data_IF_275338007100
#
_entry.id   IF_275338007100
#
_cell.length_a   1.000
_cell.length_b   1.000
_cell.length_c   1.000
_cell.angle_alpha   90.00
_cell.angle_beta   90.00
_cell.angle_gamma   90.00
#
_symmetry.space_group_name_H-M   'P 1'
#
loop_
_entity.id
_entity.type
_entity.pdbx_description
1 polymer ?
#
# COMPACT_ATOMS: atom_id res chain seq x y z
N UNK A 1 5.04 11.40 -10.05
CA UNK A 1 3.57 11.06 -10.26
C UNK A 1 2.42 11.79 -9.88
N UNK A 2 1.82 12.05 -10.72
CA UNK A 2 0.76 13.17 -10.30
C UNK A 2 -0.58 12.82 -10.58
N UNK A 3 -1.66 13.06 -9.84
CA UNK A 3 -2.92 12.48 -10.46
C UNK A 3 -3.63 13.55 -10.12
N UNK A 4 -4.85 13.86 -10.88
CA UNK A 4 -6.00 14.93 -11.16
C UNK A 4 -6.97 15.12 -10.41
N UNK A 5 -7.84 16.06 -10.15
CA UNK A 5 -8.96 16.11 -9.82
C UNK A 5 -10.12 15.02 -10.57
N UNK A 6 -10.15 14.97 -11.87
CA UNK A 6 -10.45 14.15 -12.36
C UNK A 6 -10.69 12.50 -12.17
N UNK A 7 -9.06 12.21 -11.23
CA UNK A 7 -8.77 10.91 -11.24
C UNK A 7 -9.32 10.87 -9.33
N UNK A 8 -9.42 11.54 -8.78
CA UNK A 8 -10.41 11.60 -7.63
C UNK A 8 -12.34 11.15 -8.31
N UNK A 9 -12.44 12.04 -9.14
CA UNK A 9 -13.95 11.72 -9.47
C UNK A 9 -14.10 10.04 -10.15
N UNK A 10 -12.84 10.31 -10.97
CA UNK A 10 -13.00 8.65 -11.57
C UNK A 10 -13.52 7.40 -10.53
N UNK A 11 -12.32 7.87 -9.76
CA UNK A 11 -12.27 7.00 -8.14
C UNK A 11 -13.42 7.18 -7.58
N UNK A 12 -14.13 8.11 -7.05
CA UNK A 12 -15.54 7.85 -6.27
C UNK A 12 -16.95 7.72 -7.74
N UNK A 13 -16.81 7.83 -8.58
CA UNK A 13 -18.17 7.55 -9.50
C UNK A 13 -17.69 6.15 -9.63
N UNK A 14 -16.29 5.80 -10.23
CA UNK A 14 -16.77 3.77 -10.58
C UNK A 14 -15.84 2.70 -9.61
N UNK A 15 -15.67 3.14 -8.14
CA UNK A 15 -14.54 2.02 -8.08
C UNK A 15 -15.37 2.27 -6.24
N UNK A 16 -15.11 3.61 -5.57
CA UNK A 16 -15.80 3.72 -4.20
C UNK A 16 -17.16 3.60 -4.05
N UNK A 17 -17.62 2.58 -2.66
CA UNK A 17 -18.67 2.78 -2.71
C UNK A 17 -19.00 1.88 -0.97
N UNK A 18 -20.22 1.89 -0.56
CA UNK A 18 -20.31 1.57 1.02
C UNK A 18 -19.77 0.22 1.26
N UNK A 19 -19.32 -0.38 0.46
CA UNK A 19 -18.67 -1.57 0.75
C UNK A 19 -16.65 -1.49 1.56
N UNK A 20 -16.15 -0.01 1.03
CA UNK A 20 -15.27 0.09 1.53
C UNK A 20 -15.24 0.53 3.31
N UNK A 21 -16.70 0.94 3.20
CA UNK A 21 -17.27 1.76 4.79
C UNK A 21 -16.98 0.04 5.49
N UNK A 22 -16.24 0.60 7.13
CA UNK A 22 -16.57 -0.10 8.14
C UNK A 22 -15.16 -1.12 7.93
N UNK A 23 -14.00 -0.45 7.30
CA UNK A 23 -12.83 -1.05 7.14
C UNK A 23 -11.87 -0.73 8.91
N UNK A 24 -12.53 -0.43 10.02
CA UNK A 24 -11.30 0.05 11.34
C UNK A 24 -9.94 -0.52 11.19
N UNK A 25 -9.11 -0.14 11.28
CA UNK A 25 -7.66 -0.44 11.60
C UNK A 25 -6.65 -0.44 10.42
N UNK A 26 -8.03 -0.69 8.81
CA UNK A 26 -6.93 -0.49 7.53
C UNK A 26 -7.07 1.03 7.09
N UNK A 27 -6.95 0.80 5.79
CA UNK A 27 -6.80 1.68 4.81
C UNK A 27 -8.07 2.53 5.06
N UNK A 28 -8.01 3.89 4.96
CA UNK A 28 -9.07 4.38 4.31
C UNK A 28 -9.20 5.24 3.30
N UNK A 29 -10.21 6.07 2.89
CA UNK A 29 -10.51 6.68 1.64
C UNK A 29 -8.98 7.09 0.71
N UNK A 30 -8.29 7.72 1.63
CA UNK A 30 -6.97 8.53 0.86
C UNK A 30 -6.15 7.62 0.82
N UNK A 31 -6.25 6.19 1.66
CA UNK A 31 -4.67 5.26 0.80
C UNK A 31 -5.25 3.78 0.03
N UNK A 32 -7.12 4.17 -0.22
CA UNK A 32 -7.41 3.24 -0.76
C UNK A 32 -7.89 3.96 -2.54
N UNK A 33 -7.60 5.26 -2.43
CA UNK A 33 -7.60 6.01 -3.68
C UNK A 33 -6.23 6.01 -4.76
N UNK A 34 -5.29 6.15 -3.77
CA UNK A 34 -3.22 6.07 -3.88
C UNK A 34 -2.98 4.68 -4.60
N UNK A 35 -3.53 3.98 -3.55
CA UNK A 35 -3.45 2.09 -4.65
C UNK A 35 -4.26 1.89 -5.48
N UNK A 36 -5.31 2.62 -5.84
CA UNK A 36 -6.39 2.21 -7.24
C UNK A 36 -5.76 2.62 -7.82
N UNK A 37 -4.92 4.07 -7.67
CA UNK A 37 -4.20 5.40 -8.77
C UNK A 37 -3.31 4.36 -9.71
N UNK A 38 -2.32 3.49 -8.41
CA UNK A 38 -1.26 2.70 -9.23
C UNK A 38 -1.46 1.76 -9.68
N UNK A 39 -2.99 0.74 -9.41
CA UNK A 39 -3.34 -0.46 -9.86
C UNK A 39 -3.82 0.19 -11.52
N UNK A 40 -4.85 1.43 -11.45
CA UNK A 40 -5.54 1.90 -12.70
C UNK A 40 -4.41 1.97 -13.33
N UNK A 41 -3.25 2.36 -13.14
CA UNK A 41 -2.12 3.14 -14.25
C UNK A 41 -1.43 2.11 -14.79
N UNK A 42 -1.26 1.25 -13.94
CA UNK A 42 -0.11 0.24 -14.21
C UNK A 42 -0.50 -1.59 -14.80
N UNK A 43 -2.06 -1.59 -14.51
CA UNK A 43 -2.63 -2.81 -15.35
C UNK A 43 -2.04 -4.08 -14.75
N UNK A 44 -0.99 -4.31 -13.66
CA UNK A 44 -0.57 -5.25 -13.03
C UNK A 44 -1.34 -6.46 -13.63
N UNK A 45 -0.78 -7.71 -13.60
CA UNK A 45 -1.74 -8.90 -14.12
C UNK A 45 -1.48 -10.32 -12.66
N UNK A 46 -0.33 -9.79 -11.93
CA UNK A 46 -0.65 -10.28 -10.61
C UNK A 46 -0.35 -9.14 -9.60
N UNK A 47 -0.98 -9.43 -8.86
CA UNK A 47 -1.08 -8.60 -7.33
C UNK A 47 -0.36 -9.37 -6.30
N UNK A 48 0.64 -9.00 -5.63
CA UNK A 48 1.00 -10.13 -4.30
C UNK A 48 0.75 -8.95 -3.76
N UNK A 49 -0.66 -9.23 -2.92
CA UNK A 49 -1.21 -8.41 -1.40
C UNK A 49 -0.16 -9.37 0.24
N UNK A 50 0.08 -8.14 0.88
CA UNK A 50 0.59 -8.57 2.07
C UNK A 50 0.46 -7.76 3.14
N UNK A 51 -0.78 -8.25 4.13
CA UNK A 51 -1.31 -7.51 4.69
C UNK A 51 -3.04 -7.80 3.90
N UNK A 52 -3.58 -8.35 4.44
CA UNK A 52 -5.03 -8.61 3.97
C UNK A 52 -6.53 -8.20 5.00
N UNK A 53 -5.69 -8.08 6.24
CA UNK A 53 -6.73 -7.65 7.17
C UNK A 53 -8.25 -7.99 7.20
N UNK A 54 -9.01 -7.50 6.57
CA UNK A 54 -10.41 -7.53 6.65
C UNK A 54 -10.88 -7.94 4.50
N UNK A 55 -9.92 -7.68 4.32
CA UNK A 55 -9.83 -7.76 2.39
C UNK A 55 -10.42 -6.39 1.83
N UNK A 56 -10.86 -5.31 2.38
CA UNK A 56 -10.74 -3.89 1.63
C UNK A 56 -9.84 -3.39 0.77
N UNK A 57 -8.85 -3.85 0.77
CA UNK A 57 -7.84 -3.83 -0.55
C UNK A 57 -8.01 -5.19 -1.19
N UNK A 58 -8.53 -6.30 -0.79
CA UNK A 58 -8.39 -7.23 -1.69
C UNK A 58 -9.86 -6.87 -2.59
N UNK A 59 -10.65 -6.59 -2.55
CA UNK A 59 -11.51 -5.92 -2.92
C UNK A 59 -11.86 -5.01 -3.67
N UNK A 60 -10.63 -3.75 -3.37
CA UNK A 60 -10.15 -2.55 -4.39
C UNK A 60 -9.52 -3.54 -5.46
N UNK A 61 -8.74 -4.10 -5.21
CA UNK A 61 -7.79 -4.91 -6.09
C UNK A 61 -8.69 -5.25 -7.10
N UNK A 62 -9.64 -6.19 -6.96
CA UNK A 62 -10.69 -7.08 -7.80
C UNK A 62 -11.74 -6.36 -8.38
N UNK A 63 -12.02 -5.02 -8.21
CA UNK A 63 -12.98 -4.20 -8.92
C UNK A 63 -12.29 -3.08 -9.67
N UNK A 64 -10.79 -3.16 -9.26
CA UNK A 64 -9.93 -2.14 -10.27
C UNK A 64 -9.65 -2.89 -11.70
N UNK A 65 -9.47 -4.44 -11.29
CA UNK A 65 -8.73 -5.49 -11.91
C UNK A 65 -9.15 -6.83 -11.96
N UNK A 66 -10.60 -6.84 -12.69
CA UNK A 66 -11.15 -8.34 -12.94
C UNK A 66 -10.77 -9.01 -12.76
N UNK A 67 -9.42 -9.42 -14.09
CA UNK A 67 -9.06 -10.14 -14.35
C UNK A 67 -7.35 -10.77 -13.94
N UNK A 68 -7.35 -10.16 -12.36
CA UNK A 68 -6.09 -10.03 -12.29
C UNK A 68 -5.76 -11.15 -11.23
N UNK A 69 -4.39 -11.97 -10.81
CA UNK A 69 -4.00 -12.96 -10.32
C UNK A 69 -3.82 -12.00 -9.01
N UNK A 70 -4.43 -12.68 -8.45
CA UNK A 70 -4.12 -11.97 -6.41
C UNK A 70 -3.62 -13.10 -5.70
N UNK A 71 -2.59 -12.76 -5.35
CA UNK A 71 -2.13 -13.44 -4.21
C UNK A 71 -1.90 -13.06 -2.64
N UNK A 72 -2.97 -13.08 -1.83
CA UNK A 72 -3.34 -12.52 -0.75
C UNK A 72 -2.44 -13.68 0.85
N UNK A 73 -1.60 -13.09 1.26
CA UNK A 73 -0.42 -12.94 2.17
C UNK A 73 -1.00 -12.29 3.87
N UNK A 74 -1.35 -13.28 4.31
CA UNK A 74 -1.64 -12.91 5.98
C UNK A 74 -1.83 -13.69 7.14
N UNK A 75 -1.13 -13.40 8.39
CA UNK A 75 -1.00 -14.38 9.21
C UNK A 75 -1.82 -15.11 9.72
N UNK A 76 -3.03 -14.22 9.61
CA UNK A 76 -4.86 -14.11 10.10
C UNK A 76 -5.63 -14.88 9.32
N UNK A 77 -6.62 -14.98 9.42
CA UNK A 77 -7.31 -15.39 8.68
C UNK A 77 -8.34 -13.52 8.22
N UNK A 78 -9.44 -13.87 7.24
CA UNK A 78 -10.05 -12.72 7.22
C UNK A 78 -11.62 -13.00 8.00
N UNK A 79 -11.78 -12.12 8.55
CA UNK A 79 -12.69 -12.28 9.82
C UNK A 79 -14.40 -12.48 9.04
N UNK A 80 -15.20 -13.23 9.59
CA UNK A 80 -16.37 -13.74 8.83
C UNK A 80 -17.37 -12.67 8.39
N UNK A 81 -17.05 -11.44 8.99
CA UNK A 81 -17.65 -10.04 8.67
C UNK A 81 -16.89 -9.27 7.50
N UNK A 82 -15.83 -9.84 7.09
CA UNK A 82 -14.95 -8.86 5.98
C UNK A 82 -14.96 -9.57 5.04
N UNK A 83 -14.65 -9.26 3.41
CA UNK A 83 -14.55 -9.22 2.45
C UNK A 83 -13.49 -10.57 2.31
N UNK A 84 -13.83 -11.55 1.28
CA UNK A 84 -12.93 -12.47 0.49
C UNK A 84 -13.34 -12.80 -0.61
N UNK A 85 -12.71 -12.59 -1.60
CA UNK A 85 -12.39 -12.50 -3.24
C UNK A 85 -12.89 -13.94 -3.38
N UNK A 86 -13.55 -14.65 -3.86
CA UNK A 86 -14.37 -16.40 -4.17
C UNK A 86 -13.96 -16.03 -5.95
N UNK A 87 -13.00 -15.52 -6.56
CA UNK A 87 -12.56 -15.49 -7.97
C UNK A 87 -11.94 -16.74 -7.59
N UNK A 88 -11.50 -17.58 -9.11
CA UNK A 88 -10.93 -18.66 -8.91
C UNK A 88 -9.35 -17.98 -9.51
N UNK A 89 -8.90 -16.42 -9.58
CA UNK A 89 -7.36 -16.18 -10.08
C UNK A 89 -7.10 -15.71 -8.18
N UNK A 90 -7.94 -15.53 -7.45
CA UNK A 90 -7.48 -15.40 -5.83
C UNK A 90 -6.95 -16.67 -5.49
N UNK A 91 -5.77 -16.13 -4.85
CA UNK A 91 -5.10 -17.31 -3.82
C UNK A 91 -4.45 -17.05 -2.56
N UNK A 92 -5.18 -17.46 -1.79
CA UNK A 92 -5.08 -17.18 -0.11
C UNK A 92 -3.53 -17.86 0.54
N UNK A 93 -2.70 -17.39 1.29
CA UNK A 93 -1.47 -17.97 2.30
C UNK A 93 -2.13 -17.63 3.16
N UNK A 94 -3.07 -17.90 4.45
CA UNK A 94 -3.49 -17.32 5.45
C UNK A 94 -3.36 -18.40 6.82
N UNK A 95 -3.45 -17.97 7.51
CA UNK A 95 -3.96 -18.44 8.86
C UNK A 95 -2.79 -19.61 9.08
N UNK A 96 -2.90 -20.70 9.54
CA UNK A 96 -2.54 -22.06 9.86
C UNK A 96 -1.87 -22.60 8.02
N UNK A 97 -2.15 -21.82 7.09
CA UNK A 97 -1.31 -22.23 5.57
C UNK A 97 -0.54 -20.92 5.35
N UNK A 98 -0.35 -20.03 6.26
CA UNK A 98 0.62 -18.27 5.90
C UNK A 98 1.79 -18.98 5.40
N UNK A 99 1.86 -18.38 4.32
CA UNK A 99 3.66 -18.54 3.75
C UNK A 99 3.90 -16.79 3.82
N UNK A 100 5.23 -16.55 4.54
CA UNK A 100 5.81 -15.01 4.28
C UNK A 100 6.20 -15.12 2.70
N UNK A 101 5.96 -13.42 2.19
CA UNK A 101 6.74 -13.09 0.75
C UNK A 101 7.90 -13.43 0.58
N UNK A 102 8.80 -13.99 1.28
CA UNK A 102 9.89 -14.08 1.33
C UNK A 102 10.18 -16.03 0.74
N UNK A 103 9.14 -16.28 1.05
CA UNK A 103 8.91 -17.90 0.55
C UNK A 103 8.09 -17.98 -0.26
N UNK A 104 7.04 -17.13 -0.48
CA UNK A 104 6.46 -17.42 -1.91
C UNK A 104 7.14 -17.30 -2.52
N UNK A 105 6.74 -18.42 -3.88
CA UNK A 105 7.75 -18.33 -5.45
C UNK A 105 6.49 -18.03 -6.64
N UNK A 106 7.33 -17.11 -7.45
CA UNK A 106 7.01 -15.91 -8.14
C UNK A 106 7.20 -15.89 -9.44
N UNK A 107 8.51 -17.30 -9.53
CA UNK A 107 9.50 -17.45 -10.82
C UNK A 107 8.53 -18.26 -11.87
N UNK A 108 7.21 -18.13 -11.85
CA UNK A 108 6.58 -18.75 -12.78
C UNK A 108 5.56 -17.61 -13.49
N UNK A 109 5.84 -16.31 -12.94
CA UNK A 109 5.22 -14.69 -13.17
C UNK A 109 6.29 -14.38 -13.92
N UNK A 110 6.16 -13.42 -15.15
CA UNK A 110 6.78 -12.69 -15.73
C UNK A 110 6.74 -11.23 -14.46
N UNK A 111 8.09 -11.00 -13.92
CA UNK A 111 8.15 -10.00 -13.06
C UNK A 111 7.83 -8.39 -13.14
N UNK A 112 7.84 -8.17 -14.64
CA UNK A 112 7.68 -6.78 -14.95
C UNK A 112 5.83 -6.68 -15.00
N UNK A 113 5.46 -7.90 -14.74
CA UNK A 113 4.00 -7.89 -14.72
C UNK A 113 3.01 -7.97 -13.07
N UNK A 114 3.96 -8.13 -12.67
CA UNK A 114 3.75 -8.47 -10.80
C UNK A 114 3.84 -6.44 -9.96
N UNK A 115 2.97 -6.14 -9.21
CA UNK A 115 3.00 -5.26 -8.06
C UNK A 115 2.64 -6.01 -6.66
N UNK A 116 4.22 -5.93 -5.65
CA UNK A 116 4.20 -6.06 -4.71
C UNK A 116 3.24 -4.70 -3.69
N UNK A 117 2.02 -5.39 -2.76
CA UNK A 117 1.46 -4.72 -2.65
C UNK A 117 1.74 -4.77 -0.71
N UNK A 118 2.47 -3.75 0.13
CA UNK A 118 2.88 -3.90 1.59
C UNK A 118 2.44 -3.40 2.67
N UNK A 119 0.96 -4.27 3.15
CA UNK A 119 0.47 -3.16 4.25
C UNK A 119 0.63 -4.19 5.72
N UNK A 120 1.83 -4.91 6.05
CA UNK A 120 1.92 -6.66 7.19
C UNK A 120 2.58 -5.88 7.70
N UNK A 121 2.69 -4.01 7.91
CA UNK A 121 3.66 -3.63 9.70
C UNK A 121 4.96 -4.45 9.58
N UNK A 122 5.24 -4.86 8.34
CA UNK A 122 6.44 -5.27 8.51
C UNK A 122 7.93 -4.37 8.35
N UNK A 123 9.23 -5.17 8.30
CA UNK A 123 9.92 -4.03 8.12
C UNK A 123 9.95 -3.85 6.51
N UNK A 124 9.87 -2.85 6.11
CA UNK A 124 9.75 -2.22 4.58
C UNK A 124 11.09 -2.18 3.65
N UNK A 125 12.74 -2.43 4.72
CA UNK A 125 13.85 -2.54 4.00
C UNK A 125 14.07 -4.12 3.83
N UNK A 126 13.10 -4.88 4.69
CA UNK A 126 13.45 -6.41 3.90
C UNK A 126 12.45 -7.15 3.05
N UNK A 127 11.12 -5.81 3.43
CA UNK A 127 10.43 -6.39 1.81
C UNK A 127 11.11 -5.20 0.41
N UNK A 128 11.54 -4.37 0.72
CA UNK A 128 12.59 -4.64 -0.59
C UNK A 128 13.58 -5.00 -1.17
N UNK A 129 14.10 -5.55 -0.08
CA UNK A 129 15.32 -6.45 -0.25
C UNK A 129 14.69 -7.81 -0.89
N UNK A 130 13.62 -8.50 -0.56
CA UNK A 130 12.95 -9.84 -0.74
C UNK A 130 12.51 -9.84 -2.82
N UNK A 131 12.05 -7.95 -2.34
CA UNK A 131 11.32 -7.64 -4.00
C UNK A 131 12.60 -7.94 -5.14
N UNK A 132 13.86 -6.98 -4.96
CA UNK A 132 15.47 -7.53 -5.97
C UNK A 132 15.37 -8.74 -5.65
N UNK A 133 15.66 -9.70 -4.53
CA UNK A 133 15.98 -10.71 -4.60
C UNK A 133 15.26 -11.49 -5.79
N UNK A 134 13.70 -11.25 -5.92
CA UNK A 134 12.62 -11.92 -6.61
C UNK A 134 12.57 -11.15 -8.05
N UNK A 135 13.50 -10.22 -8.13
CA UNK A 135 13.25 -9.17 -9.52
C UNK A 135 12.18 -8.48 -9.55
N UNK A 136 11.39 -8.41 -8.58
CA UNK A 136 10.37 -7.42 -8.95
C UNK A 136 10.42 -5.59 -9.06
N UNK A 137 10.27 -5.42 -10.00
CA UNK A 137 10.31 -4.09 -9.84
C UNK A 137 9.49 -3.06 -9.32
N UNK A 138 7.84 -2.84 -9.22
CA UNK A 138 6.85 -2.36 -8.77
C UNK A 138 6.51 -2.65 -7.38
N UNK A 139 6.62 -1.82 -6.28
CA UNK A 139 6.39 -2.08 -5.27
C UNK A 139 5.34 -0.93 -4.50
N UNK A 140 4.42 -1.12 -3.68
CA UNK A 140 3.21 -0.55 -2.74
C UNK A 140 3.96 -0.47 -1.66
N UNK A 141 3.74 0.25 -0.60
CA UNK A 141 4.17 0.13 0.11
C UNK A 141 2.92 1.24 1.08
N UNK A 142 2.26 0.36 1.70
CA UNK A 142 1.19 1.33 3.26
C UNK A 142 2.23 0.79 4.28
N UNK A 143 1.77 2.20 5.20
CA UNK A 143 2.53 2.72 6.15
C UNK A 143 4.06 3.09 6.32
N UNK A 144 4.27 4.10 5.63
CA UNK A 144 5.82 4.15 4.61
C UNK A 144 5.89 5.91 5.73
N UNK A 145 5.50 5.59 6.92
CA UNK A 145 5.44 6.58 7.93
C UNK A 145 7.04 7.13 7.89
N UNK A 146 6.84 8.23 8.28
CA UNK A 146 8.33 9.68 8.37
C UNK A 146 8.79 8.96 9.89
N UNK A 147 10.22 9.32 9.91
CA UNK A 147 10.99 9.17 11.30
C UNK A 147 10.33 9.43 12.45
N UNK A 148 10.44 9.16 13.61
CA UNK A 148 9.83 9.23 14.96
C UNK A 148 8.51 8.85 14.58
N UNK A 149 8.03 8.22 14.09
CA UNK A 149 6.29 7.94 13.51
C UNK A 149 6.45 6.17 13.21
N UNK A 150 5.19 5.44 13.58
CA UNK A 150 4.84 4.29 12.93
C UNK A 150 5.28 2.93 14.23
N UNK A 151 4.59 1.86 13.84
CA UNK A 151 5.21 0.71 14.68
C UNK A 151 6.07 -0.22 14.02
N UNK A 152 7.11 0.40 12.98
CA UNK A 152 8.06 -0.65 12.42
C UNK A 152 9.09 -0.01 11.38
N UNK A 153 10.07 -0.53 10.58
CA UNK A 153 11.53 0.16 9.99
C UNK A 153 10.68 0.02 8.82
N UNK A 154 10.82 1.64 8.44
CA UNK A 154 10.24 1.74 6.92
C UNK A 154 11.32 2.49 5.81
N UNK A 155 10.81 3.17 4.86
CA UNK A 155 11.84 3.51 3.71
C UNK A 155 12.39 5.22 4.25
N UNK A 156 11.85 5.56 4.75
CA UNK A 156 11.87 7.43 5.37
C UNK A 156 12.64 7.12 6.13
N UNK A 157 12.40 6.01 7.65
CA UNK A 157 13.55 5.49 8.79
C UNK A 157 14.90 5.06 7.84
N UNK A 158 15.29 4.72 7.00
CA UNK A 158 16.13 4.28 5.75
C UNK A 158 16.56 5.41 5.39
N UNK A 159 16.40 6.31 4.88
CA UNK A 159 16.27 7.47 3.97
C UNK A 159 17.35 8.50 4.91
N UNK A 160 16.26 8.20 6.47
CA UNK A 160 17.38 9.56 7.20
C UNK A 160 17.80 8.87 7.94
N UNK A 161 18.89 7.70 7.88
CA UNK A 161 19.35 7.11 8.82
C UNK A 161 19.01 6.93 10.32
N UNK A 162 17.80 6.46 10.55
CA UNK A 162 16.76 6.31 11.65
C UNK A 162 16.62 4.71 12.03
N UNK A 163 17.19 4.48 13.25
CA UNK A 163 17.06 3.10 13.59
C UNK A 163 15.54 3.01 14.58
N UNK A 164 14.54 2.68 13.45
CA UNK A 164 13.65 2.30 14.56
C UNK A 164 13.20 1.23 14.46
N UNK A 165 13.24 0.46 15.95
CA UNK A 165 13.29 -1.08 16.27
C UNK A 165 13.97 -1.76 15.44
N UNK A 166 14.91 -1.22 14.42
CA UNK A 166 15.56 -2.43 13.81
C UNK A 166 16.94 -1.27 13.46
N UNK A 167 18.24 -1.99 13.32
CA UNK A 167 19.46 -1.39 12.50
C UNK A 167 19.64 -2.74 11.32
N UNK A 168 19.79 -1.32 10.09
CA UNK A 168 20.85 -1.88 8.94
C UNK A 168 22.20 -2.21 8.45
N UNK A 169 22.59 -2.94 8.37
CA UNK A 169 24.37 -2.33 7.80
C UNK A 169 23.99 -1.18 7.00
N UNK A 170 25.36 -0.60 6.21
CA UNK A 170 25.46 0.38 5.46
C UNK A 170 25.40 -0.65 4.21
N UNK A 171 25.94 -1.45 3.89
CA UNK A 171 26.10 -2.33 2.84
C UNK A 171 24.31 -2.52 2.07
N UNK A 172 23.95 -3.39 3.26
CA UNK A 172 22.44 -3.09 2.65
C UNK A 172 21.69 -2.09 2.31
N UNK A 173 21.75 -1.06 3.32
CA UNK A 173 21.55 0.05 2.99
C UNK A 173 21.67 0.91 1.96
N UNK A 174 23.22 1.09 1.20
CA UNK A 174 23.14 1.57 -0.41
C UNK A 174 22.92 0.60 -0.79
N UNK A 175 22.62 -0.82 -1.04
CA UNK A 175 21.81 -1.74 -1.85
C UNK A 175 20.81 -1.49 -2.49
N UNK A 176 19.94 -1.55 -1.32
CA UNK A 176 18.22 -0.74 -1.13
C UNK A 176 18.22 1.12 -1.97
N UNK A 177 18.86 1.69 -1.61
CA UNK A 177 19.08 2.86 -2.00
C UNK A 177 19.16 2.95 -3.51
N UNK A 178 20.45 2.21 -3.70
CA UNK A 178 20.69 2.19 -5.39
C UNK A 178 20.17 1.77 -6.13
N UNK A 179 19.16 0.68 -5.82
CA UNK A 179 18.20 0.39 -6.40
C UNK A 179 16.49 1.26 -6.74
N UNK A 180 16.15 2.04 -5.89
CA UNK A 180 15.45 2.13 -5.92
C UNK A 180 15.67 4.05 -7.33
N UNK A 181 14.71 3.44 -8.17
CA UNK A 181 14.69 4.69 -9.21
C UNK A 181 13.50 5.63 -9.02
N UNK A 182 12.59 5.07 -8.55
CA UNK A 182 11.24 6.21 -8.32
C UNK A 182 11.05 6.14 -6.94
N UNK A 183 10.77 7.20 -6.28
CA UNK A 183 10.31 7.07 -4.72
C UNK A 183 9.27 8.02 -4.57
N UNK A 184 8.09 7.87 -4.67
CA UNK A 184 6.88 8.77 -4.65
C UNK A 184 5.72 8.61 -3.14
N UNK A 185 5.90 9.25 -2.40
CA UNK A 185 5.02 9.17 -1.53
C UNK A 185 3.86 9.86 -1.37
N UNK A 186 2.46 9.47 -2.19
CA UNK A 186 1.11 10.10 -2.41
C UNK A 186 0.95 10.92 -1.53
N UNK A 187 0.55 12.38 -1.76
CA UNK A 187 -0.09 13.39 -0.38
C UNK A 187 -1.38 12.75 -0.17
N UNK A 188 -1.53 12.94 0.97
CA UNK A 188 -3.09 13.42 1.32
C UNK A 188 -4.06 14.07 0.74
N UNK A 189 -5.10 13.86 0.65
CA UNK A 189 -6.22 14.74 -0.07
C UNK A 189 -6.46 16.27 0.23
N UNK A 190 -6.89 16.15 1.46
CA UNK A 190 -6.83 17.18 1.81
C UNK A 190 -6.00 17.64 3.25
N UNK A 191 -5.47 18.73 3.38
CA UNK A 191 -4.80 19.21 4.21
C UNK A 191 -4.89 18.89 5.57
N UNK A 192 -4.29 18.15 6.02
CA UNK A 192 -4.30 18.01 8.17
C UNK A 192 -2.71 17.60 8.73
N UNK A 193 -3.29 17.40 10.24
CA UNK A 193 -2.30 16.75 10.49
C UNK A 193 -3.08 15.37 10.82
N UNK A 194 -2.02 14.37 10.61
CA UNK A 194 -2.11 12.48 10.92
C UNK A 194 -1.94 12.45 12.30
N UNK A 195 -3.10 12.28 12.72
CA UNK A 195 -3.32 11.11 14.34
C UNK A 195 -2.52 9.63 14.45
N UNK A 196 -1.75 9.89 15.27
CA UNK A 196 -0.96 8.13 15.31
C UNK A 196 -0.58 7.66 16.65
N UNK A 197 -0.09 6.47 17.06
CA UNK A 197 0.11 6.21 18.20
C UNK A 197 1.18 7.03 19.13
N UNK A 198 2.02 8.10 18.25
CA UNK A 198 3.10 8.65 18.60
C UNK A 198 2.87 10.05 18.43
N UNK A 199 1.73 10.88 18.24
CA UNK A 199 1.80 12.21 18.29
C UNK A 199 0.98 12.34 16.91
N UNK A 200 1.01 13.96 16.47
CA UNK A 200 0.45 14.54 15.57
C UNK A 200 1.63 14.77 14.32
N UNK A 201 1.51 14.05 13.25
CA UNK A 201 2.23 14.47 12.15
C UNK A 201 2.03 15.21 11.12
N UNK A 202 2.36 15.98 9.87
CA UNK A 202 2.18 16.73 9.67
C UNK A 202 2.34 15.92 7.65
N UNK A 203 1.39 15.87 6.97
CA UNK A 203 1.46 15.38 5.26
C UNK A 203 1.39 16.46 4.66
N UNK A 204 1.63 15.83 3.52
CA UNK A 204 1.58 17.25 2.48
C UNK A 204 -0.20 16.43 1.93
N UNK A 205 -0.32 17.40 1.07
CA UNK A 205 -1.72 17.28 0.53
C UNK A 205 -1.96 17.63 -0.53
N UNK A 206 -2.95 17.31 -1.39
CA UNK A 206 -3.58 18.03 -3.08
C UNK A 206 -4.27 18.79 -2.76
N UNK A 207 -4.93 19.09 -2.04
CA UNK A 207 -5.50 20.47 -1.65
C UNK A 207 -4.91 21.46 -0.86
N UNK A 208 -4.38 22.60 -1.28
CA UNK A 208 -3.74 23.29 -0.29
C UNK A 208 -4.51 23.85 1.03
N UNK A 209 -5.71 23.76 0.72
CA UNK A 209 -6.99 24.27 1.89
C UNK A 209 -8.55 23.42 1.53
N UNK A 210 -8.87 23.29 2.62
CA UNK A 210 -10.20 22.27 2.99
C UNK A 210 -11.53 23.09 1.49
N UNK A 211 -12.12 22.54 0.84
CA UNK A 211 -13.33 23.17 0.09
C UNK A 211 -14.20 22.14 0.09
N UNK A 212 -15.81 22.79 -0.32
CA UNK A 212 -16.78 22.06 -0.05
C UNK A 212 -17.63 21.21 -1.04
N UNK A 213 -16.49 20.80 -1.67
CA UNK A 213 -16.75 19.82 -3.27
C UNK A 213 -17.40 18.50 -2.26
N UNK A 214 -18.51 18.03 -2.59
CA UNK A 214 -19.63 17.28 -1.84
C UNK A 214 -19.00 16.18 -2.00
N UNK A 215 -18.96 15.79 -3.56
CA UNK A 215 -18.76 14.34 -4.05
C UNK A 215 -17.71 13.70 -3.14
N UNK A 216 -16.21 14.87 -2.77
CA UNK A 216 -15.28 13.90 -2.29
C UNK A 216 -15.20 14.75 -0.91
N UNK A 217 -16.36 14.95 -0.18
CA UNK A 217 -16.39 14.63 1.26
C UNK A 217 -15.99 13.59 2.19
N UNK A 218 -15.67 12.19 1.51
CA UNK A 218 -15.55 10.85 2.03
C UNK A 218 -14.01 11.14 2.21
N UNK A 219 -13.33 11.86 1.55
CA UNK A 219 -11.69 12.17 1.80
C UNK A 219 -11.99 13.14 3.08
N UNK A 220 -12.39 13.77 3.12
CA UNK A 220 -12.60 14.91 4.13
C UNK A 220 -12.85 14.30 5.73
N UNK A 221 -13.97 13.38 5.18
CA UNK A 221 -13.85 12.46 6.55
C UNK A 221 -13.32 11.34 6.89
N UNK A 222 -12.19 11.19 6.46
CA UNK A 222 -11.33 9.86 6.25
C UNK A 222 -10.00 10.19 6.30
N UNK A 223 -9.93 11.91 6.34
CA UNK A 223 -8.47 12.64 6.21
C UNK A 223 -7.38 11.66 7.21
N UNK A 224 -7.95 11.42 8.55
CA UNK A 224 -7.03 11.47 9.33
C UNK A 224 -6.58 10.08 9.34
N UNK A 225 -6.93 8.96 8.10
CA UNK A 225 -6.79 7.50 8.31
C UNK A 225 -5.88 7.49 6.82
N UNK A 226 -5.40 8.58 6.68
CA UNK A 226 -4.04 8.80 5.43
C UNK A 226 -2.81 8.07 5.97
N UNK A 227 -2.19 6.86 5.20
CA UNK A 227 -0.73 6.20 6.06
C UNK A 227 0.63 6.12 4.92
N UNK A 228 0.90 7.45 4.56
CA UNK A 228 2.33 7.86 3.67
C UNK A 228 2.14 6.79 2.66
N UNK A 229 1.33 6.67 1.74
CA UNK A 229 1.06 5.18 0.87
C UNK A 229 2.29 5.89 -0.13
N UNK A 230 3.45 5.07 -0.09
CA UNK A 230 4.26 5.43 -0.92
C UNK A 230 4.46 3.96 -2.19
N UNK A 231 4.54 4.46 -3.80
CA UNK A 231 5.05 4.03 -4.92
C UNK A 231 6.44 3.92 -4.82
N UNK A 232 7.23 2.66 -5.55
CA UNK A 232 8.23 2.65 -5.46
C UNK A 232 8.82 1.99 -7.10
N UNK A 233 9.45 2.21 -7.89
CA UNK A 233 10.31 1.21 -8.45
C UNK A 233 11.72 1.10 -8.34
N UNK A 234 11.92 -0.07 -8.68
CA UNK A 234 13.11 -0.89 -8.41
C UNK A 234 14.08 -0.64 -9.83
N UNK A 235 15.59 -0.74 -10.23
CA UNK A 235 16.11 -0.85 -11.02
C UNK A 235 16.65 -2.59 -10.83
N UNK A 236 15.79 -3.72 -11.30
CA UNK A 236 15.78 -4.85 -11.53
C UNK A 236 17.14 -5.37 -12.49
#
# INVERSE_FOLDING_TARGET
MEFTEDDLKMFINNIYSSDFKNNNGGMGAPDLFSLWFILNKYQPKVVIESGVWNGISTLLIRKTLPNCKIICLDPRNIPANGYRDDNINTTYYMGNNFKDFGIVDVSSYNSNDILCFFDCHQNAALRIMQCIKKKISKVFLNDNYPVNCGSHYTIEHLKNNHDRLYSINNDNKQKILNKITNYHIFPNIYPGKIKTGEGYFDCHSFFKENNDIDYLSIFREEQNKYRWNTFITLDI
#
